data_IF_997093430095
#
_entry.id   IF_997093430095
#
_cell.length_a   1.000
_cell.length_b   1.000
_cell.length_c   1.000
_cell.angle_alpha   90.00
_cell.angle_beta   90.00
_cell.angle_gamma   90.00
#
_symmetry.space_group_name_H-M   'P 1'
#
loop_
_entity.id
_entity.type
_entity.pdbx_description
1 polymer ?
#
# COMPACT_ATOMS: atom_id res chain seq x y z
N UNK A 1 -14.69 57.33 39.38
CA UNK A 1 -14.87 55.72 40.04
C UNK A 1 -15.33 55.01 38.47
N UNK A 2 -14.06 54.56 37.93
CA UNK A 2 -13.01 53.12 37.62
C UNK A 2 -14.17 52.09 37.74
N UNK A 3 -13.53 50.75 37.41
CA UNK A 3 -12.64 50.24 36.82
C UNK A 3 -13.05 49.73 35.33
N UNK A 4 -12.26 49.38 34.60
CA UNK A 4 -12.00 48.69 33.15
C UNK A 4 -11.62 47.50 33.64
N UNK A 5 -12.04 46.13 33.42
CA UNK A 5 -11.67 44.63 33.01
C UNK A 5 -10.74 44.73 32.15
N UNK A 6 -9.54 44.29 32.58
CA UNK A 6 -8.64 44.26 31.27
C UNK A 6 -8.45 42.13 31.00
N UNK A 7 -8.36 41.82 29.87
CA UNK A 7 -7.96 40.49 29.55
C UNK A 7 -6.74 40.26 30.23
N UNK A 8 -6.84 39.00 30.84
CA UNK A 8 -5.52 38.06 31.40
C UNK A 8 -4.74 37.77 30.09
N UNK A 9 -3.67 38.00 30.14
CA UNK A 9 -2.19 37.79 28.69
C UNK A 9 -1.85 36.32 29.37
N UNK A 10 -1.88 35.22 28.64
CA UNK A 10 -1.45 34.45 28.61
C UNK A 10 0.09 34.53 28.36
N UNK A 11 1.00 34.16 29.44
CA UNK A 11 2.79 34.57 29.40
C UNK A 11 3.04 32.85 29.46
N UNK A 12 3.23 32.38 28.33
CA UNK A 12 3.97 31.45 28.18
C UNK A 12 5.54 31.95 28.56
N UNK A 13 6.66 30.89 29.45
CA UNK A 13 7.72 31.33 29.68
C UNK A 13 8.36 30.44 28.56
N UNK A 14 9.89 31.24 27.98
CA UNK A 14 10.76 30.84 27.33
C UNK A 14 11.02 29.60 27.41
N UNK A 15 10.94 29.17 28.42
CA UNK A 15 11.83 27.92 29.39
C UNK A 15 10.65 26.82 29.05
N UNK A 16 9.28 26.75 28.90
CA UNK A 16 8.36 25.79 28.44
C UNK A 16 8.22 25.79 26.88
N UNK A 17 8.35 26.48 26.13
CA UNK A 17 8.60 27.00 25.05
C UNK A 17 9.89 26.11 24.55
N UNK A 18 10.75 25.90 24.85
CA UNK A 18 12.27 25.40 24.72
C UNK A 18 11.72 24.08 25.20
N UNK A 19 11.53 23.47 25.90
CA UNK A 19 10.70 22.09 26.09
C UNK A 19 9.81 21.08 25.08
N UNK A 20 8.92 22.18 24.69
CA UNK A 20 8.09 21.73 24.28
C UNK A 20 8.56 21.48 22.66
N UNK A 21 9.24 22.60 22.41
CA UNK A 21 10.25 22.55 21.06
C UNK A 21 11.30 21.43 20.89
N UNK A 22 11.92 20.97 21.89
CA UNK A 22 12.89 19.36 21.93
C UNK A 22 12.17 18.48 22.35
N UNK A 23 11.05 18.16 23.06
CA UNK A 23 10.42 17.40 23.50
C UNK A 23 9.46 16.56 21.76
N UNK A 24 9.08 17.79 20.61
CA UNK A 24 8.48 17.61 19.13
C UNK A 24 9.43 17.19 18.50
N UNK A 25 10.75 17.88 18.66
CA UNK A 25 11.52 17.46 17.75
C UNK A 25 12.36 15.71 18.29
N UNK A 26 12.43 15.63 18.80
CA UNK A 26 12.56 14.28 19.69
C UNK A 26 11.61 12.99 19.19
N UNK A 27 10.03 13.37 19.33
CA UNK A 27 9.33 12.18 18.85
C UNK A 27 9.04 12.09 17.45
N UNK A 28 9.21 13.31 16.33
CA UNK A 28 9.93 13.25 15.00
C UNK A 28 11.13 12.62 14.86
N UNK A 29 12.07 12.26 15.58
CA UNK A 29 13.43 11.72 15.58
C UNK A 29 13.02 10.26 16.07
N UNK A 30 12.38 10.38 16.34
CA UNK A 30 12.14 8.25 17.33
C UNK A 30 11.04 7.49 16.25
N UNK A 31 10.57 8.40 14.92
CA UNK A 31 9.87 7.42 13.67
C UNK A 31 11.26 7.15 13.33
N UNK A 32 11.24 5.71 13.74
CA UNK A 32 12.48 4.66 12.65
C UNK A 32 12.33 4.24 11.65
N UNK A 33 12.73 5.17 10.38
CA UNK A 33 12.31 4.45 8.81
C UNK A 33 12.94 2.86 9.07
N UNK A 34 11.99 2.05 9.69
CA UNK A 34 12.05 0.55 9.59
C UNK A 34 11.95 0.49 8.41
N UNK A 35 12.98 0.27 7.41
CA UNK A 35 13.10 -0.10 6.16
C UNK A 35 12.47 -1.78 6.30
N UNK A 36 11.53 -1.53 5.51
CA UNK A 36 10.83 -3.06 4.75
C UNK A 36 11.96 -3.99 4.91
N UNK A 37 12.37 -5.22 5.28
CA UNK A 37 13.13 -5.76 4.74
C UNK A 37 12.93 -6.78 3.35
N UNK A 38 13.13 -6.12 2.90
CA UNK A 38 13.22 -6.49 1.15
C UNK A 38 13.60 -8.44 1.59
N UNK A 39 12.91 -9.12 1.34
CA UNK A 39 13.44 -10.89 1.15
C UNK A 39 14.51 -10.64 -0.33
N UNK A 40 15.52 -11.20 -0.03
CA UNK A 40 16.11 -11.52 -1.18
C UNK A 40 15.89 -12.27 -1.75
N UNK A 41 15.33 -11.82 -3.55
CA UNK A 41 15.00 -12.29 -4.67
C UNK A 41 16.01 -12.93 -5.14
N UNK A 42 16.10 -14.28 -5.39
CA UNK A 42 17.18 -14.67 -5.88
C UNK A 42 17.45 -14.29 -7.56
N UNK A 43 19.10 -14.25 -7.87
CA UNK A 43 19.36 -14.13 -9.38
C UNK A 43 18.27 -15.02 -10.13
N UNK A 44 18.58 -14.03 -11.48
CA UNK A 44 18.04 -15.12 -12.94
C UNK A 44 16.04 -14.89 -12.88
N UNK A 45 15.57 -15.22 -13.97
CA UNK A 45 14.46 -15.07 -14.48
C UNK A 45 13.88 -15.94 -13.44
N UNK A 46 12.49 -15.05 -13.19
CA UNK A 46 11.07 -16.10 -12.60
C UNK A 46 10.24 -16.37 -13.51
N UNK A 47 9.82 -17.66 -13.62
CA UNK A 47 8.77 -18.15 -14.57
C UNK A 47 7.77 -18.36 -13.46
N UNK A 48 6.82 -17.44 -13.89
CA UNK A 48 5.08 -17.11 -13.03
C UNK A 48 3.86 -16.83 -13.64
N UNK A 49 2.58 -17.11 -13.38
CA UNK A 49 1.73 -16.90 -13.62
C UNK A 49 0.98 -15.70 -12.81
N UNK A 50 -0.69 -15.86 -13.52
CA UNK A 50 -1.28 -15.17 -12.71
C UNK A 50 -2.07 -16.43 -11.47
N UNK A 51 -1.97 -15.93 -10.01
CA UNK A 51 -2.18 -17.22 -9.09
C UNK A 51 -3.63 -18.19 -9.74
N UNK A 52 -5.11 -17.07 -9.76
CA UNK A 52 -6.04 -17.77 -9.54
C UNK A 52 -6.86 -17.94 -8.58
N UNK A 53 -7.44 -19.09 -7.96
CA UNK A 53 -7.93 -19.61 -6.73
C UNK A 53 -7.22 -19.95 -5.90
N UNK A 54 -6.85 -18.91 -5.02
CA UNK A 54 -6.27 -20.30 -3.84
C UNK A 54 -6.44 -21.74 -3.38
N UNK A 55 -6.24 -22.59 -3.66
CA UNK A 55 -6.62 -23.64 -3.17
C UNK A 55 -5.39 -24.79 -3.87
N UNK A 56 -5.74 -26.06 -2.66
CA UNK A 56 -4.52 -27.39 -3.09
C UNK A 56 -4.50 -28.00 -4.25
N UNK A 57 -5.81 -27.97 -5.46
CA UNK A 57 -5.66 -28.55 -6.57
C UNK A 57 -4.87 -27.23 -7.49
N UNK A 58 -5.21 -26.28 -7.52
CA UNK A 58 -4.56 -25.38 -8.08
C UNK A 58 -3.22 -24.90 -7.77
N UNK A 59 -2.41 -25.14 -6.03
CA UNK A 59 -1.04 -25.30 -5.47
C UNK A 59 -0.20 -26.08 -6.78
N UNK A 60 -1.05 -27.56 -6.28
CA UNK A 60 -0.42 -28.68 -7.44
C UNK A 60 -0.39 -28.58 -8.72
N UNK A 61 -1.48 -28.14 -9.27
CA UNK A 61 -1.36 -27.94 -10.99
C UNK A 61 0.05 -26.72 -11.52
N UNK A 62 -0.35 -25.20 -10.77
CA UNK A 62 0.92 -24.74 -11.15
C UNK A 62 2.15 -25.30 -10.50
N UNK A 63 2.30 -26.18 -9.47
CA UNK A 63 3.76 -26.91 -9.62
C UNK A 63 4.20 -27.87 -10.42
N UNK A 64 3.46 -28.34 -10.88
CA UNK A 64 3.27 -29.64 -12.30
C UNK A 64 3.69 -28.89 -13.23
N UNK A 65 3.85 -27.45 -14.06
CA UNK A 65 4.06 -26.48 -14.87
C UNK A 65 4.84 -26.03 -15.05
N UNK A 66 5.70 -26.20 -13.39
CA UNK A 66 6.99 -25.53 -13.05
C UNK A 66 7.26 -24.11 -13.02
N UNK A 67 6.05 -23.62 -12.55
CA UNK A 67 5.73 -22.41 -12.03
C UNK A 67 5.85 -22.06 -10.86
N UNK A 68 6.82 -21.30 -10.35
CA UNK A 68 7.33 -21.37 -8.67
C UNK A 68 6.90 -19.67 -7.70
N UNK A 69 6.70 -19.21 -9.32
CA UNK A 69 6.17 -16.89 -8.57
C UNK A 69 4.43 -16.97 -9.49
N UNK A 70 4.16 -16.19 -8.04
CA UNK A 70 2.89 -15.64 -8.65
C UNK A 70 2.68 -14.62 -8.94
N UNK A 71 2.23 -13.45 -9.65
CA UNK A 71 1.52 -12.36 -9.49
C UNK A 71 -0.25 -12.49 -8.93
N UNK A 72 -0.27 -11.42 -8.04
CA UNK A 72 -2.08 -11.73 -7.43
C UNK A 72 -2.90 -10.29 -7.44
N UNK A 73 -4.05 -10.78 -7.33
CA UNK A 73 -4.58 -9.64 -6.84
C UNK A 73 -5.02 -9.10 -5.50
N UNK A 74 -5.75 -8.24 -5.25
CA UNK A 74 -6.44 -7.84 -3.99
C UNK A 74 -7.70 -7.69 -4.24
N UNK A 75 -8.85 -8.10 -3.27
CA UNK A 75 -10.23 -6.67 -2.93
C UNK A 75 -9.76 -6.02 -2.08
N UNK A 76 -11.20 -4.87 -2.01
CA UNK A 76 -11.00 -3.80 -1.20
C UNK A 76 -10.26 -4.21 0.68
N UNK A 77 -11.23 -4.92 1.10
CA UNK A 77 -11.10 -5.52 1.78
C UNK A 77 -9.93 -6.59 2.30
N UNK A 78 -8.90 -7.09 1.75
CA UNK A 78 -7.43 -7.61 1.42
C UNK A 78 -6.59 -6.29 1.44
N UNK A 79 -7.12 -5.15 0.91
CA UNK A 79 -6.18 -4.35 0.26
C UNK A 79 -5.38 -3.53 1.65
N UNK A 80 -5.10 -3.88 1.95
CA UNK A 80 -4.11 -3.71 3.86
C UNK A 80 -2.92 -4.43 4.05
N UNK A 81 -1.93 -4.35 5.16
CA UNK A 81 -0.83 -4.23 4.98
C UNK A 81 -1.21 -6.21 5.66
N UNK A 82 -1.82 -6.65 6.53
CA UNK A 82 -2.48 -7.93 7.48
C UNK A 82 -2.51 -8.63 6.17
N UNK A 83 -3.69 -8.15 5.10
CA UNK A 83 -4.36 -8.59 4.35
C UNK A 83 -3.19 -9.44 3.51
N UNK A 84 -2.48 -8.30 2.70
CA UNK A 84 -1.60 -9.13 1.59
C UNK A 84 -0.57 -9.94 2.31
N UNK A 85 -0.28 -9.68 3.88
CA UNK A 85 0.77 -10.73 4.48
C UNK A 85 -0.01 -11.81 4.28
N UNK A 86 -1.41 -11.88 4.87
CA UNK A 86 -2.17 -12.96 4.50
C UNK A 86 -2.15 -13.47 3.42
N UNK A 87 -2.40 -13.05 2.11
CA UNK A 87 -2.79 -13.23 1.03
C UNK A 87 -0.77 -14.27 0.54
N UNK A 88 0.05 -13.62 0.79
CA UNK A 88 1.58 -14.15 0.52
C UNK A 88 1.97 -15.69 1.51
N UNK A 89 1.58 -15.15 2.65
CA UNK A 89 1.37 -16.48 3.56
C UNK A 89 0.48 -17.51 3.27
N UNK A 90 -0.73 -17.50 2.64
CA UNK A 90 -1.50 -18.77 2.09
C UNK A 90 -0.50 -19.34 0.64
N UNK A 91 -0.44 -18.47 -0.09
CA UNK A 91 0.37 -19.12 -1.03
C UNK A 91 1.80 -19.43 -0.99
N UNK A 92 2.65 -19.31 -0.28
CA UNK A 92 3.98 -19.48 0.50
C UNK A 92 3.31 -20.95 1.19
N UNK A 93 2.28 -21.03 1.87
CA UNK A 93 1.92 -22.36 2.07
C UNK A 93 1.50 -23.57 1.08
N UNK A 94 0.69 -23.02 0.29
CA UNK A 94 1.16 -24.16 -0.95
C UNK A 94 2.47 -24.64 -1.91
N UNK A 95 3.26 -23.87 -1.43
CA UNK A 95 5.46 -24.07 -1.73
C UNK A 95 4.74 -23.02 -3.32
N UNK A 96 5.03 -21.78 -3.53
CA UNK A 96 4.72 -20.83 -4.43
C UNK A 96 5.00 -19.67 -3.65
N UNK A 97 6.16 -18.70 -4.66
CA UNK A 97 6.86 -17.76 -4.28
C UNK A 97 5.69 -16.77 -4.73
N UNK A 98 5.23 -15.38 -3.46
CA UNK A 98 4.15 -14.24 -4.12
C UNK A 98 5.33 -13.54 -4.87
N UNK A 99 5.20 -12.75 -5.97
CA UNK A 99 6.25 -11.78 -6.61
C UNK A 99 5.75 -10.11 -6.59
N UNK A 100 4.14 -10.64 -6.57
CA UNK A 100 3.61 -9.39 -7.43
C UNK A 100 1.90 -9.18 -6.65
N UNK A 101 1.21 -8.06 -6.04
CA UNK A 101 0.28 -7.75 -5.34
C UNK A 101 -0.80 -6.56 -5.76
N UNK A 102 -0.47 -6.95 -7.65
CA UNK A 102 -1.30 -5.78 -8.25
C UNK A 102 -1.93 -4.66 -7.42
N UNK A 103 -1.64 -3.61 -7.85
CA UNK A 103 -2.50 -2.05 -7.53
C UNK A 103 -4.17 -1.92 -8.15
N UNK A 104 -4.96 -2.89 -8.49
CA UNK A 104 -5.52 -3.00 -8.83
C UNK A 104 -7.30 -2.34 -8.26
N UNK A 105 -6.69 -2.53 -6.96
CA UNK A 105 -7.75 -1.70 -5.38
C UNK A 105 -6.99 -1.46 -4.31
N UNK A 106 -7.86 -0.48 -3.92
CA UNK A 106 -7.38 -0.07 -2.91
C UNK A 106 -9.20 0.16 -1.54
N UNK A 107 -8.67 0.34 -0.20
CA UNK A 107 -10.47 0.65 0.57
C UNK A 107 -10.71 1.37 -0.14
N UNK A 108 -10.96 2.66 -0.86
CA UNK A 108 -11.69 3.23 -1.62
C UNK A 108 -12.14 3.02 -3.51
N UNK A 109 -12.11 1.40 -3.80
CA UNK A 109 -12.06 1.57 -5.01
C UNK A 109 -10.71 0.78 -5.50
N UNK A 110 -11.10 1.70 -7.06
CA UNK A 110 -9.75 1.35 -8.01
C UNK A 110 -8.49 2.02 -7.89
N UNK A 111 -7.12 2.45 -7.76
CA UNK A 111 -6.36 2.67 -7.64
C UNK A 111 -5.67 2.96 -9.14
N UNK A 112 -6.57 2.17 -10.22
CA UNK A 112 -6.04 1.90 -11.45
C UNK A 112 -6.78 3.15 -12.07
N UNK A 113 -6.27 4.19 -13.37
CA UNK A 113 -6.75 5.14 -13.70
C UNK A 113 -7.68 6.23 -13.33
N UNK A 114 -7.21 6.39 -11.74
CA UNK A 114 -7.63 7.08 -10.89
C UNK A 114 -8.34 8.76 -11.43
N UNK A 115 -8.77 9.10 -11.78
CA UNK A 115 -9.31 10.29 -12.72
C UNK A 115 -8.93 12.09 -12.06
N UNK A 116 -9.12 11.54 -10.29
CA UNK A 116 -8.54 12.31 -9.61
C UNK A 116 -6.99 13.01 -10.09
N UNK A 117 -6.20 11.73 -9.72
CA UNK A 117 -4.92 12.15 -9.94
C UNK A 117 -4.55 12.57 -11.40
N UNK A 118 -5.73 12.19 -12.36
CA UNK A 118 -5.30 11.80 -14.28
C UNK A 118 -5.63 13.34 -14.61
N UNK A 119 -6.51 13.67 -14.27
CA UNK A 119 -6.76 15.08 -14.55
C UNK A 119 -7.32 15.96 -13.85
N UNK A 120 -6.28 15.93 -12.04
CA UNK A 120 -5.74 16.99 -11.19
C UNK A 120 -7.43 17.42 -10.47
N UNK A 121 -8.39 16.48 -10.39
CA UNK A 121 -9.46 16.92 -9.88
C UNK A 121 -9.56 17.06 -8.12
N UNK A 122 -10.53 17.60 -7.40
CA UNK A 122 -10.79 17.41 -6.10
C UNK A 122 -10.22 16.09 -5.84
N UNK A 123 -10.43 15.30 -4.45
CA UNK A 123 -9.67 14.21 -4.29
C UNK A 123 -8.15 13.87 -4.66
N UNK A 124 -7.46 14.51 -5.27
CA UNK A 124 -6.49 14.06 -5.98
C UNK A 124 -5.23 13.57 -4.67
N UNK A 125 -5.39 14.27 -3.61
CA UNK A 125 -4.11 14.52 -2.79
C UNK A 125 -4.43 12.69 -1.66
N UNK A 126 -5.76 12.90 -1.56
CA UNK A 126 -6.59 11.81 -0.61
C UNK A 126 -6.23 10.59 -1.89
N UNK A 127 -6.15 10.32 -2.95
CA UNK A 127 -6.18 9.36 -3.52
C UNK A 127 -4.62 8.90 -4.01
N UNK A 128 -3.66 9.89 -4.15
CA UNK A 128 -1.88 9.71 -3.87
C UNK A 128 -1.96 8.93 -2.83
N UNK A 129 -2.54 9.61 -1.45
CA UNK A 129 -2.09 9.44 -0.25
C UNK A 129 -2.77 7.65 0.03
N UNK A 130 -3.69 7.70 -0.88
CA UNK A 130 -4.04 5.71 -0.55
C UNK A 130 -3.20 4.71 -1.68
N UNK A 131 -2.78 5.22 -2.65
CA UNK A 131 -1.95 4.92 -3.40
C UNK A 131 -0.79 4.60 -2.72
N UNK A 132 -0.06 5.36 -2.22
CA UNK A 132 1.31 5.61 -0.95
C UNK A 132 0.96 4.81 -0.10
N UNK A 133 -0.32 4.50 0.61
CA UNK A 133 -0.29 3.98 1.63
C UNK A 133 -0.57 2.06 1.21
N UNK A 134 -0.91 2.08 -0.24
CA UNK A 134 -0.68 0.66 -0.57
C UNK A 134 0.84 0.00 -1.18
N UNK A 135 1.62 1.12 -1.26
CA UNK A 135 3.10 0.72 -1.65
C UNK A 135 3.98 0.35 -0.04
N UNK A 136 3.19 1.44 0.71
CA UNK A 136 3.86 0.79 2.18
C UNK A 136 3.37 -0.24 2.58
N UNK A 137 1.84 -0.58 2.36
CA UNK A 137 1.62 -2.01 2.88
C UNK A 137 2.45 -3.28 1.78
N UNK A 138 2.74 -3.11 0.93
CA UNK A 138 3.57 -3.72 0.18
C UNK A 138 4.65 -4.20 0.90
N UNK A 139 5.96 -3.13 0.74
CA UNK A 139 6.50 -3.26 1.60
C UNK A 139 6.36 -3.95 3.39
N UNK A 140 5.75 -3.42 3.79
CA UNK A 140 5.26 -4.10 5.22
C UNK A 140 5.41 -5.77 4.67
N UNK A 141 4.18 -6.49 3.76
CA UNK A 141 3.81 -7.47 3.64
C UNK A 141 5.19 -8.45 3.33
N UNK A 142 5.81 -7.74 2.74
CA UNK A 142 7.74 -8.05 2.20
C UNK A 142 7.61 -8.28 0.57
N UNK A 143 6.66 -7.76 -0.40
CA UNK A 143 6.32 -8.06 -1.53
C UNK A 143 7.07 -6.66 -2.39
N UNK A 144 8.19 -7.44 -3.05
CA UNK A 144 8.80 -6.69 -3.94
C UNK A 144 8.63 -5.84 -5.17
N UNK A 145 7.60 -6.01 -5.68
CA UNK A 145 6.80 -5.38 -7.06
C UNK A 145 6.17 -5.48 -6.98
N UNK A 146 5.29 -4.50 -7.76
CA UNK A 146 4.06 -4.39 -8.35
C UNK A 146 4.28 -3.86 -9.34
N UNK A 147 2.74 -3.91 -10.64
CA UNK A 147 2.49 -3.62 -11.54
C UNK A 147 1.41 -2.80 -11.16
N UNK A 148 1.77 -1.45 -11.81
CA UNK A 148 0.54 -0.14 -12.55
C UNK A 148 0.49 0.07 -13.90
N UNK A 149 -0.80 0.11 -14.18
CA UNK A 149 -0.80 0.78 -15.67
C UNK A 149 -1.78 2.09 -15.64
N UNK A 150 -1.59 2.80 -16.43
CA UNK A 150 -2.02 4.45 -16.77
C UNK A 150 -2.97 3.92 -17.69
N UNK A 151 -4.42 4.16 -17.81
CA UNK A 151 -5.02 4.29 -19.18
C UNK A 151 -6.07 5.49 -18.53
N UNK A 152 -5.72 6.36 -19.32
CA UNK A 152 -6.69 7.97 -19.60
C UNK A 152 -7.52 7.99 -19.50
N UNK A 153 -8.35 7.05 -20.44
CA UNK A 153 -9.80 6.69 -20.27
C UNK A 153 -10.17 5.58 -20.04
N UNK A 154 -9.76 4.47 -19.17
CA UNK A 154 -10.01 3.14 -18.77
C UNK A 154 -9.22 2.12 -19.92
N UNK A 155 -10.01 1.14 -19.26
CA UNK A 155 -9.79 -0.30 -20.39
C UNK A 155 -10.92 -0.30 -21.51
N UNK A 156 -10.78 -0.42 -23.01
CA UNK A 156 -11.79 -0.36 -24.04
C UNK A 156 -12.00 -2.05 -23.83
N UNK A 157 -13.04 -1.91 -24.40
CA UNK A 157 -13.46 -3.63 -24.07
C UNK A 157 -14.52 -3.51 -25.48
N UNK A 158 -14.46 -4.54 -26.76
CA UNK A 158 -15.42 -4.65 -27.66
C UNK A 158 -16.71 -5.08 -27.36
N UNK A 159 -16.69 -5.85 -26.18
CA UNK A 159 -17.59 -6.65 -25.23
C UNK A 159 -17.18 -8.27 -25.56
N UNK A 160 -17.70 -9.08 -24.86
CA UNK A 160 -17.86 -10.58 -25.00
C UNK A 160 -18.74 -10.87 -26.16
N UNK A 161 -18.29 -11.95 -27.20
CA UNK A 161 -19.51 -12.51 -27.97
C UNK A 161 -19.80 -13.52 -27.36
N UNK A 162 -21.43 -13.82 -27.08
CA UNK A 162 -21.58 -14.75 -26.60
C UNK A 162 -21.86 -16.46 -27.33
#
# INVERSE_FOLDING_TARGET
MSASEKPEEMSFDRREFSGIALGGAALLASAGNSSATLRPIPPGIKIGTGGGQASEENFRYLKQLGVTWVSLGATPETATAEGFTKIRQQWEAGGLKVYNIGSGVGPSGSLHNMPEVTLNLPGRDQKIEEYLNYLRYLGKAGIPYTTYAHMGNGIWSSGRAT
#
